data_IF_428356371640
#
_entry.id   IF_428356371640
#
_cell.length_a   1.000
_cell.length_b   1.000
_cell.length_c   1.000
_cell.angle_alpha   90.00
_cell.angle_beta   90.00
_cell.angle_gamma   90.00
#
_symmetry.space_group_name_H-M   'P 1'
#
loop_
_entity.id
_entity.type
_entity.pdbx_description
1 polymer ?
#
# COMPACT_ATOMS: atom_id res chain seq x y z
N UNK A 1 10.44 -8.11 -8.63
CA UNK A 1 11.34 -9.59 -8.17
C UNK A 1 12.79 -9.28 -8.03
N UNK A 2 13.33 -9.25 -6.78
CA UNK A 2 14.63 -9.16 -6.62
C UNK A 2 15.24 -10.03 -7.52
N UNK A 3 15.20 -11.45 -7.53
CA UNK A 3 15.46 -12.40 -7.99
C UNK A 3 15.53 -12.15 -10.20
N UNK A 4 15.17 -11.40 -10.41
CA UNK A 4 14.61 -11.48 -11.56
C UNK A 4 15.69 -9.90 -12.19
N UNK A 5 15.65 -9.10 -11.68
CA UNK A 5 16.36 -7.33 -11.87
C UNK A 5 17.16 -7.58 -10.89
N UNK A 6 18.42 -8.14 -10.56
CA UNK A 6 19.55 -8.03 -9.16
C UNK A 6 20.31 -7.24 -9.70
N UNK A 7 20.51 -6.39 -10.48
CA UNK A 7 21.47 -5.55 -10.85
C UNK A 7 20.82 -4.11 -11.00
N UNK A 8 19.38 -4.05 -10.85
CA UNK A 8 18.36 -2.81 -11.20
C UNK A 8 18.62 -1.59 -10.01
N UNK A 9 19.07 -2.33 -8.76
CA UNK A 9 19.36 -0.90 -7.37
C UNK A 9 20.35 -1.24 -7.47
N UNK A 10 21.72 -0.62 -7.44
CA UNK A 10 23.68 -0.20 -7.63
C UNK A 10 23.65 -0.85 -6.05
N UNK A 11 24.79 -1.42 -5.72
CA UNK A 11 25.26 -1.10 -4.19
C UNK A 11 25.51 0.27 -3.20
N UNK A 12 24.94 0.97 -2.36
CA UNK A 12 25.21 2.03 -2.13
C UNK A 12 23.93 2.94 -2.51
N UNK A 13 23.43 2.63 -3.61
CA UNK A 13 21.95 3.26 -4.30
C UNK A 13 20.78 3.49 -2.74
N UNK A 14 20.68 4.38 -2.25
CA UNK A 14 19.95 4.94 -0.90
C UNK A 14 18.26 4.45 -1.82
N UNK A 15 17.92 3.74 -0.64
CA UNK A 15 16.42 3.05 -0.49
C UNK A 15 15.90 2.86 0.53
N UNK A 16 14.70 2.60 0.45
CA UNK A 16 13.42 2.35 1.37
C UNK A 16 12.98 1.12 0.96
N UNK A 17 12.99 0.35 2.16
CA UNK A 17 12.59 -1.07 2.72
C UNK A 17 11.30 -0.79 3.58
N UNK A 18 10.67 -1.19 3.26
CA UNK A 18 8.87 -1.87 3.76
C UNK A 18 8.25 -3.04 3.93
N UNK A 19 7.86 -2.81 4.87
CA UNK A 19 6.95 -4.25 4.88
C UNK A 19 6.29 -4.97 3.90
N UNK A 20 6.29 -6.07 3.44
CA UNK A 20 5.51 -6.64 2.56
C UNK A 20 4.30 -7.30 3.06
N UNK A 21 3.16 -6.69 2.64
CA UNK A 21 2.03 -7.26 3.90
C UNK A 21 1.21 -8.33 3.02
N UNK A 22 0.65 -9.45 3.40
CA UNK A 22 -0.16 -10.69 2.45
C UNK A 22 -1.59 -10.12 2.87
N UNK A 23 -1.86 -9.60 1.79
CA UNK A 23 -3.45 -9.28 1.82
C UNK A 23 -3.92 -9.17 0.16
N UNK A 24 -4.47 -8.18 0.29
CA UNK A 24 -5.35 -8.13 -1.50
C UNK A 24 -5.11 -6.19 -1.50
N UNK A 25 -4.82 -6.28 -2.80
CA UNK A 25 -4.00 -4.83 -3.17
C UNK A 25 -5.39 -4.10 -3.14
N UNK A 26 -5.58 -2.93 -2.98
CA UNK A 26 -6.47 -1.33 -3.16
C UNK A 26 -5.89 -0.39 -3.18
N UNK A 27 -7.14 0.34 -4.24
CA UNK A 27 -6.77 1.56 -4.25
C UNK A 27 -7.93 2.43 -3.80
N UNK A 28 -7.71 3.31 -3.21
CA UNK A 28 -8.66 4.72 -3.06
C UNK A 28 -8.20 5.88 -3.61
N UNK A 29 -9.08 6.62 -4.47
CA UNK A 29 -9.00 7.56 -5.11
C UNK A 29 -9.91 8.62 -5.66
N UNK A 30 -9.38 9.33 -6.28
CA UNK A 30 -10.62 10.81 -6.57
C UNK A 30 -9.97 11.03 -8.16
N UNK A 31 -11.21 11.22 -8.82
CA UNK A 31 -10.88 12.28 -10.18
C UNK A 31 -12.15 13.14 -10.22
N UNK A 32 -11.43 14.30 -10.71
CA UNK A 32 -12.38 15.42 -10.61
C UNK A 32 -13.50 15.50 -11.46
N UNK A 33 -13.62 14.38 -12.54
CA UNK A 33 -15.08 13.85 -13.32
C UNK A 33 -15.63 12.98 -12.75
N UNK A 34 -15.70 13.00 -11.33
CA UNK A 34 -16.51 11.99 -11.20
C UNK A 34 -16.70 12.76 -9.50
N UNK A 35 -17.78 12.47 -9.19
CA UNK A 35 -18.53 12.90 -7.80
C UNK A 35 -18.52 11.95 -7.08
N UNK A 36 -18.01 10.65 -6.88
CA UNK A 36 -17.82 9.52 -6.02
C UNK A 36 -15.96 9.39 -5.69
N UNK A 37 -16.04 9.32 -4.66
CA UNK A 37 -14.53 8.59 -4.60
C UNK A 37 -14.22 7.47 -5.23
N UNK A 38 -13.29 6.73 -6.11
CA UNK A 38 -12.58 5.41 -6.74
C UNK A 38 -12.32 4.43 -5.69
N UNK A 39 -12.71 3.60 -5.46
CA UNK A 39 -12.26 2.48 -4.87
C UNK A 39 -12.67 1.55 -5.84
N UNK A 40 -11.22 0.58 -5.82
CA UNK A 40 -11.15 -0.19 -6.98
C UNK A 40 -10.38 -1.60 -6.28
N UNK A 41 -10.61 -3.20 -6.67
CA UNK A 41 -9.38 -3.82 -6.88
C UNK A 41 -8.75 -4.47 -8.12
N UNK A 42 -7.37 -5.20 -7.70
CA UNK A 42 -6.47 -5.28 -8.40
C UNK A 42 -6.98 -5.64 -10.15
N UNK A 43 -8.22 -6.86 -9.57
CA UNK A 43 -8.64 -7.29 -10.78
C UNK A 43 -9.83 -5.96 -11.51
N UNK A 44 -10.32 -4.95 -10.99
CA UNK A 44 -11.05 -4.50 -11.36
C UNK A 44 -10.42 -3.22 -11.80
N UNK A 45 -9.71 -2.66 -11.30
CA UNK A 45 -8.80 -1.74 -12.00
C UNK A 45 -8.14 -1.79 -13.19
N UNK A 46 -7.63 -3.30 -13.48
CA UNK A 46 -6.85 -4.00 -14.74
C UNK A 46 -7.89 -3.88 -16.00
N UNK A 47 -9.28 -3.41 -15.37
CA UNK A 47 -10.15 -3.34 -16.35
C UNK A 47 -10.90 -1.85 -16.70
N UNK A 48 -10.20 -1.18 -15.87
CA UNK A 48 -10.72 0.21 -15.67
C UNK A 48 -11.92 0.42 -15.11
N UNK A 49 -12.31 -0.40 -14.02
CA UNK A 49 -13.60 -0.35 -13.12
C UNK A 49 -13.07 -0.22 -12.09
N UNK A 50 -14.49 0.25 -11.16
CA UNK A 50 -14.10 0.62 -9.74
C UNK A 50 -15.61 0.58 -8.82
N UNK A 51 -15.74 0.05 -7.93
CA UNK A 51 -17.06 -0.24 -7.07
C UNK A 51 -17.85 0.93 -7.21
N UNK A 52 -19.15 0.81 -7.25
CA UNK A 52 -20.68 1.64 -7.36
C UNK A 52 -20.57 1.57 -5.59
N UNK A 53 -21.15 2.90 -4.89
CA UNK A 53 -21.61 3.15 -3.76
C UNK A 53 -23.04 3.04 -3.82
N UNK A 54 -23.41 1.84 -3.48
CA UNK A 54 -24.57 1.56 -3.29
C UNK A 54 -25.02 0.33 -2.07
N UNK A 55 -26.29 -0.01 -1.70
CA UNK A 55 -26.42 -0.89 -1.06
C UNK A 55 -26.23 -2.77 -1.24
N UNK A 56 -25.79 -2.92 -2.65
CA UNK A 56 -25.66 -4.00 -3.02
C UNK A 56 -24.26 -4.58 -3.02
N UNK A 57 -23.15 -3.32 -2.60
CA UNK A 57 -21.52 -3.30 -2.27
C UNK A 57 -21.32 -2.79 -0.73
N UNK A 58 -22.83 -2.56 0.24
CA UNK A 58 -22.46 -1.82 1.33
C UNK A 58 -21.50 -3.00 2.18
N UNK A 59 -21.56 -4.54 2.06
CA UNK A 59 -20.99 -5.68 2.84
C UNK A 59 -19.23 -5.88 1.98
N UNK A 60 -19.21 -5.03 0.87
CA UNK A 60 -18.22 -5.27 0.02
C UNK A 60 -16.68 -5.04 0.85
N UNK A 61 -15.61 -5.99 0.77
CA UNK A 61 -14.70 -5.30 1.69
C UNK A 61 -14.17 -4.34 1.35
N UNK A 62 -13.94 -4.23 0.30
CA UNK A 62 -13.09 -2.77 -0.48
C UNK A 62 -13.82 -1.45 -0.09
N UNK A 63 -15.18 -1.32 0.02
CA UNK A 63 -16.00 -0.63 0.46
C UNK A 63 -15.75 -0.34 1.90
N UNK A 64 -15.96 -1.19 2.86
CA UNK A 64 -15.87 -1.09 4.45
C UNK A 64 -14.44 -0.34 4.81
N UNK A 65 -13.16 -1.60 3.76
CA UNK A 65 -12.03 -0.70 3.93
C UNK A 65 -11.47 0.70 4.25
N UNK A 66 -12.49 1.07 2.73
CA UNK A 66 -12.55 2.63 2.44
C UNK A 66 -13.00 3.51 3.30
N UNK A 67 -14.34 3.10 3.64
CA UNK A 67 -15.56 3.57 4.97
C UNK A 67 -14.40 3.79 6.29
N UNK A 68 -13.85 3.04 6.83
CA UNK A 68 -13.04 2.73 7.94
C UNK A 68 -11.44 4.05 7.68
N UNK A 69 -11.40 4.04 6.60
CA UNK A 69 -10.49 5.37 6.67
C UNK A 69 -10.85 7.06 6.88
N UNK A 70 -12.18 6.69 6.68
CA UNK A 70 -12.86 7.71 6.81
C UNK A 70 -13.86 8.47 8.11
N UNK A 71 -13.48 7.30 8.87
CA UNK A 71 -14.63 7.07 10.11
C UNK A 71 -13.70 8.02 11.39
N UNK A 72 -14.67 8.87 11.68
CA UNK A 72 -14.31 9.51 12.59
C UNK A 72 -13.69 9.02 14.39
N UNK A 73 -12.67 9.40 14.70
CA UNK A 73 -12.46 8.95 15.84
C UNK A 73 -12.14 9.89 16.96
N UNK A 74 -13.00 9.45 17.95
CA UNK A 74 -13.97 10.31 19.18
C UNK A 74 -12.18 10.61 20.30
N UNK A 75 -11.49 9.44 19.88
CA UNK A 75 -10.27 9.83 21.09
C UNK A 75 -9.35 10.91 20.25
N UNK A 76 -9.50 11.08 19.21
CA UNK A 76 -8.65 12.37 18.44
C UNK A 76 -9.80 13.50 17.88
N UNK A 77 -9.98 14.30 18.77
CA UNK A 77 -11.33 15.61 18.02
C UNK A 77 -10.54 16.39 17.27
N UNK A 78 -9.30 16.74 17.19
CA UNK A 78 -8.55 17.72 16.50
C UNK A 78 -8.39 17.07 14.74
N UNK A 79 -8.40 15.71 14.92
CA UNK A 79 -7.88 15.87 13.64
C UNK A 79 -8.97 14.54 12.86
N UNK A 80 -10.37 15.14 13.13
CA UNK A 80 -11.52 14.44 12.64
C UNK A 80 -11.48 13.67 11.33
N UNK A 81 -11.17 12.67 10.89
CA UNK A 81 -11.59 11.69 9.31
C UNK A 81 -11.85 12.69 8.47
N UNK A 82 -11.38 13.60 8.13
CA UNK A 82 -12.04 14.27 6.87
C UNK A 82 -12.31 13.13 5.65
N UNK A 83 -13.18 12.46 4.74
CA UNK A 83 -12.83 11.81 3.31
C UNK A 83 -11.99 12.09 2.67
N UNK A 84 -11.36 11.11 1.46
CA UNK A 84 -10.76 11.66 1.30
C UNK A 84 -11.22 12.48 -0.22
N UNK A 85 -12.40 12.70 -0.75
CA UNK A 85 -12.95 13.84 -1.21
C UNK A 85 -12.52 14.83 -0.61
N UNK A 86 -13.57 14.90 0.99
CA UNK A 86 -13.44 16.22 1.61
C UNK A 86 -11.86 16.55 1.29
N UNK A 87 -11.28 15.68 2.03
CA UNK A 87 -9.39 16.35 1.78
C UNK A 87 -8.81 17.12 0.32
N UNK A 88 -9.57 16.11 -0.57
CA UNK A 88 -8.57 16.60 -1.93
C UNK A 88 -9.97 18.54 -2.42
N UNK A 89 -10.52 18.52 -1.95
CA UNK A 89 -10.88 20.13 -1.94
C UNK A 89 -10.21 20.72 -0.88
N UNK A 90 -9.94 20.47 0.00
CA UNK A 90 -9.24 21.03 1.44
C UNK A 90 -7.64 21.45 0.58
N UNK A 91 -7.07 20.42 -0.22
CA UNK A 91 -5.61 20.46 -0.04
C UNK A 91 -5.64 21.05 -1.77
N UNK A 92 -6.70 21.53 -2.05
CA UNK A 92 -6.48 22.73 -3.55
C UNK A 92 -6.05 22.02 -4.45
N UNK A 93 -6.19 20.42 -4.44
CA UNK A 93 -5.81 19.59 -5.14
C UNK A 93 -6.51 19.27 -6.16
N UNK A 94 -7.66 20.54 -6.74
CA UNK A 94 -9.02 20.11 -7.14
C UNK A 94 -8.96 19.89 -8.89
N UNK A 95 -8.16 19.76 -9.60
CA UNK A 95 -7.82 19.77 -10.82
C UNK A 95 -7.11 18.41 -10.62
N UNK A 96 -6.47 17.82 -10.00
CA UNK A 96 -5.16 16.63 -10.61
C UNK A 96 -6.64 15.02 -9.87
N UNK A 97 -6.44 14.53 -10.27
CA UNK A 97 -6.68 13.20 -9.64
C UNK A 97 -5.24 12.69 -8.70
N UNK A 98 -5.99 11.97 -7.82
CA UNK A 98 -5.23 11.31 -6.94
C UNK A 98 -5.42 9.68 -6.38
N UNK A 99 -4.54 8.56 -6.24
CA UNK A 99 -5.03 7.34 -5.80
C UNK A 99 -3.59 6.88 -4.75
N UNK A 100 -4.22 6.76 -3.68
CA UNK A 100 -3.33 5.98 -2.55
C UNK A 100 -3.81 4.58 -2.91
N UNK A 101 -2.72 3.96 -3.06
CA UNK A 101 -2.73 2.80 -3.02
C UNK A 101 -2.09 1.69 -1.62
N UNK A 102 -2.41 0.84 -1.54
CA UNK A 102 -2.43 0.11 -0.39
C UNK A 102 -2.85 -1.98 -0.27
N UNK A 103 -2.52 -1.92 0.85
CA UNK A 103 -3.46 -3.73 1.21
C UNK A 103 -3.90 -3.71 2.02
N UNK A 104 -4.77 -3.98 1.90
CA UNK A 104 -5.73 -4.51 3.10
C UNK A 104 -6.00 -5.79 3.34
N UNK A 105 -5.50 -5.79 4.58
CA UNK A 105 -5.25 -7.42 5.60
C UNK A 105 -6.11 -7.65 6.50
N UNK A 106 -5.62 -9.21 7.04
CA UNK A 106 -6.43 -8.96 8.54
C UNK A 106 -7.41 -10.34 8.24
N UNK A 107 -8.18 -10.62 8.85
CA UNK A 107 -9.16 -11.88 8.95
C UNK A 107 -10.02 -12.15 7.71
N UNK A 108 -10.52 -12.82 6.72
CA UNK A 108 -11.05 -13.34 6.03
C UNK A 108 -10.55 -12.60 4.38
N UNK A 109 -9.70 -11.77 4.81
CA UNK A 109 -9.00 -11.14 3.26
C UNK A 109 -8.20 -12.63 2.83
N UNK A 110 -6.78 -12.94 3.76
CA UNK A 110 -5.94 -14.38 3.47
C UNK A 110 -5.56 -15.00 4.64
N UNK A 111 -4.97 -15.97 4.29
CA UNK A 111 -4.67 -16.80 5.44
C UNK A 111 -3.87 -16.09 6.97
N UNK A 112 -2.86 -15.15 6.52
CA UNK A 112 -2.35 -14.37 7.69
C UNK A 112 -3.37 -13.17 7.90
N UNK A 113 -3.95 -13.53 9.23
CA UNK A 113 -4.91 -12.45 9.80
C UNK A 113 -3.98 -11.19 10.93
N UNK A 114 -2.49 -11.55 10.68
CA UNK A 114 -2.07 -10.25 11.30
C UNK A 114 -2.40 -9.74 12.77
N UNK A 115 -2.89 -11.11 13.53
CA UNK A 115 -3.77 -11.30 15.10
C UNK A 115 -4.41 -9.89 15.65
N UNK A 116 -5.33 -9.34 13.75
CA UNK A 116 -6.20 -8.12 13.88
C UNK A 116 -7.63 -9.37 14.07
N UNK A 117 -8.60 -8.45 14.81
CA UNK A 117 -10.36 -8.92 14.89
C UNK A 117 -11.31 -8.49 13.17
N UNK A 118 -10.36 -7.41 12.81
CA UNK A 118 -11.08 -6.91 11.85
C UNK A 118 -9.93 -6.47 10.51
N UNK A 119 -10.65 -6.80 9.04
CA UNK A 119 -9.79 -6.13 8.26
C UNK A 119 -9.53 -4.62 8.32
N UNK A 120 -7.69 -4.61 7.95
CA UNK A 120 -7.09 -3.44 7.94
C UNK A 120 -6.57 -2.70 6.57
N UNK A 121 -6.54 -1.31 6.55
CA UNK A 121 -5.68 -0.93 5.24
C UNK A 121 -4.34 -0.25 5.39
N UNK A 122 -3.41 -0.79 4.89
CA UNK A 122 -2.17 0.68 4.77
C UNK A 122 -1.38 0.66 3.59
N UNK A 123 -1.40 2.18 3.52
CA UNK A 123 -1.38 2.53 2.13
C UNK A 123 0.44 2.20 2.20
N UNK A 124 0.84 2.00 0.70
CA UNK A 124 2.46 2.07 0.30
C UNK A 124 3.06 2.64 -0.71
N UNK A 125 1.91 3.68 -1.22
CA UNK A 125 2.46 4.42 -2.46
C UNK A 125 0.67 5.21 -2.61
N UNK A 126 1.56 6.58 -3.53
CA UNK A 126 0.02 7.79 -3.68
C UNK A 126 0.87 7.78 -5.45
N UNK A 127 -0.46 7.75 -6.25
CA UNK A 127 -0.06 8.07 -7.58
C UNK A 127 -0.73 9.15 -8.23
N UNK A 128 -0.21 10.47 -8.58
CA UNK A 128 -0.89 11.92 -8.75
C UNK A 128 -1.16 11.74 -10.01
N UNK A 129 -2.11 12.31 -10.89
CA UNK A 129 -2.51 12.83 -12.36
C UNK A 129 -3.26 11.39 -13.08
N UNK A 130 -3.25 11.57 -14.21
CA UNK A 130 -4.19 10.67 -15.45
C UNK A 130 -3.67 9.33 -14.71
N UNK A 131 -4.46 8.57 -15.35
CA UNK A 131 -3.60 6.79 -15.16
C UNK A 131 -2.97 6.72 -16.51
N UNK A 132 -1.82 6.25 -16.53
CA UNK A 132 -0.63 6.22 -17.61
C UNK A 132 -0.14 7.46 -17.81
N UNK A 133 -0.49 8.70 -17.17
CA UNK A 133 0.33 10.16 -17.33
C UNK A 133 0.79 10.15 -16.03
N UNK A 134 0.26 10.35 -14.75
CA UNK A 134 0.51 11.01 -13.41
C UNK A 134 1.91 9.83 -13.30
N UNK A 135 2.35 10.04 -12.00
CA UNK A 135 3.57 9.82 -11.45
C UNK A 135 3.43 9.22 -9.87
N UNK A 136 4.17 8.40 -9.44
CA UNK A 136 4.03 7.91 -7.98
C UNK A 136 4.67 9.02 -7.72
N UNK A 137 4.30 8.81 -5.73
CA UNK A 137 5.58 10.45 -5.18
C UNK A 137 6.41 9.66 -4.89
N UNK A 138 7.65 10.84 -4.45
CA UNK A 138 8.33 9.74 -4.05
C UNK A 138 8.25 9.75 -2.39
N UNK A 139 9.05 8.88 -1.33
CA UNK A 139 8.76 8.77 -0.23
C UNK A 139 8.29 9.26 0.59
N UNK A 140 9.16 10.35 0.65
CA UNK A 140 9.02 11.47 1.73
C UNK A 140 7.42 12.13 1.33
N UNK A 141 7.32 12.71 0.16
CA UNK A 141 5.73 13.57 0.12
C UNK A 141 5.02 12.28 0.21
N UNK A 142 5.18 10.93 -0.08
CA UNK A 142 3.87 10.25 0.09
C UNK A 142 3.84 9.60 1.48
N UNK A 143 4.90 9.76 2.35
CA UNK A 143 4.55 10.17 4.00
C UNK A 143 4.10 10.93 4.50
N UNK A 144 4.70 11.94 4.37
CA UNK A 144 3.87 13.57 4.64
C UNK A 144 2.79 13.76 4.40
N UNK A 145 2.14 13.11 3.16
CA UNK A 145 0.28 13.15 2.48
C UNK A 145 0.16 12.36 3.53
N UNK A 146 0.34 10.98 3.21
CA UNK A 146 -0.05 10.31 4.54
C UNK A 146 -0.29 10.44 5.95
N UNK A 147 0.40 10.81 6.40
CA UNK A 147 0.55 11.52 7.97
C UNK A 147 -0.37 12.37 8.02
N UNK A 148 -0.62 13.51 6.97
CA UNK A 148 -1.35 14.45 6.84
C UNK A 148 -2.80 14.25 6.90
N UNK A 149 -2.88 12.94 6.59
CA UNK A 149 -4.27 12.47 5.94
C UNK A 149 -4.71 11.43 7.29
N UNK A 150 -4.07 10.83 8.30
CA UNK A 150 -3.81 10.14 9.05
C UNK A 150 -4.48 8.80 8.21
N UNK A 151 -3.48 8.09 7.31
CA UNK A 151 -3.48 7.20 6.79
C UNK A 151 -2.20 5.93 7.17
N UNK A 152 -3.18 5.46 7.85
CA UNK A 152 -1.87 4.34 8.09
C UNK A 152 -0.97 3.31 6.73
N UNK A 153 -0.02 3.68 6.90
CA UNK A 153 1.49 3.18 5.96
C UNK A 153 1.58 1.83 6.58
N UNK A 154 1.94 1.15 5.65
CA UNK A 154 2.98 -0.05 5.41
C UNK A 154 4.09 0.33 6.39
N UNK A 155 4.96 -0.72 7.15
CA UNK A 155 5.99 -0.53 7.93
C UNK A 155 7.00 0.01 7.33
N UNK A 156 7.68 0.94 7.90
CA UNK A 156 9.24 1.39 7.03
C UNK A 156 10.09 0.19 8.30
N UNK A 157 11.00 -0.45 7.04
CA UNK A 157 11.90 -1.28 8.11
C UNK A 157 13.01 -0.52 7.63
N UNK A 158 13.73 -0.32 6.93
CA UNK A 158 15.03 0.40 6.42
C UNK A 158 14.72 1.57 5.39
N UNK A 159 16.09 2.50 5.99
CA UNK A 159 16.03 3.63 4.54
C UNK A 159 17.38 4.31 5.34
N UNK A 160 18.78 4.13 3.71
CA UNK A 160 19.78 4.21 3.74
C UNK A 160 20.34 3.19 2.69
N UNK A 161 21.30 3.32 2.44
CA UNK A 161 22.14 2.46 1.34
C UNK A 161 22.00 1.35 1.12
N UNK A 162 21.56 0.78 0.02
CA UNK A 162 21.45 -0.73 -0.39
C UNK A 162 22.33 -1.00 -0.36
N UNK A 163 22.66 -2.20 0.41
CA UNK A 163 23.20 -3.39 0.14
C UNK A 163 22.67 -4.77 -0.26
N UNK A 164 23.41 -6.24 -0.36
CA UNK A 164 22.17 -7.30 -0.27
C UNK A 164 22.53 -7.96 1.32
N UNK A 165 22.88 -7.86 1.41
CA UNK A 165 23.09 -8.21 3.29
C UNK A 165 22.20 -7.62 4.05
N UNK A 166 22.44 -6.35 3.77
CA UNK A 166 20.89 -5.47 4.38
C UNK A 166 19.35 -6.20 4.26
N UNK A 167 19.22 -6.40 2.50
CA UNK A 167 18.20 -6.79 2.00
C UNK A 167 17.85 -7.75 2.45
N UNK A 168 18.31 -8.86 2.59
CA UNK A 168 18.60 -9.94 3.51
C UNK A 168 17.89 -10.43 4.65
N UNK A 169 18.76 -9.74 5.59
CA UNK A 169 18.51 -9.15 6.94
C UNK A 169 16.83 -8.86 7.06
N UNK A 170 16.66 -7.88 6.47
CA UNK A 170 15.19 -7.22 6.42
C UNK A 170 13.79 -8.02 5.35
N UNK A 171 13.91 -8.80 4.76
CA UNK A 171 13.17 -9.75 3.79
C UNK A 171 13.12 -11.22 5.07
N UNK A 172 13.49 -11.23 5.94
CA UNK A 172 13.16 -12.83 6.87
C UNK A 172 12.41 -11.78 8.24
N UNK A 173 12.30 -12.81 8.82
CA UNK A 173 11.47 -12.26 10.22
C UNK A 173 9.97 -12.40 9.96
N UNK A 174 9.64 -12.00 11.49
CA UNK A 174 8.54 -11.69 12.15
C UNK A 174 7.78 -10.35 11.40
N UNK A 175 6.34 -10.18 11.12
CA UNK A 175 5.99 -9.08 10.52
C UNK A 175 6.30 -8.22 11.89
N UNK A 176 6.13 -6.71 11.59
CA UNK A 176 6.06 -5.63 12.18
C UNK A 176 4.77 -4.51 12.35
N UNK A 177 3.66 -5.21 11.44
CA UNK A 177 2.59 -4.07 11.34
C UNK A 177 1.70 -4.40 12.15
N UNK A 178 1.78 -5.44 12.90
CA UNK A 178 0.98 -5.99 14.49
C UNK A 178 1.31 -5.05 15.50
N UNK A 179 2.67 -5.05 15.70
CA UNK A 179 3.18 -4.77 16.89
C UNK A 179 3.59 -5.85 17.68
N UNK A 180 2.94 -7.16 17.46
CA UNK A 180 2.99 -8.22 18.23
C UNK A 180 3.80 -9.69 17.47
N UNK A 181 4.47 -9.46 16.59
CA UNK A 181 5.12 -10.67 15.27
C UNK A 181 4.17 -12.37 15.30
N UNK A 182 2.83 -11.43 15.23
CA UNK A 182 1.72 -12.47 15.47
C UNK A 182 1.76 -13.49 13.98
N UNK A 183 2.46 -12.92 13.30
CA UNK A 183 3.32 -13.70 12.09
C UNK A 183 4.58 -13.59 11.65
N UNK A 184 4.25 -14.69 10.57
CA UNK A 184 5.64 -14.41 9.41
C UNK A 184 5.79 -13.23 8.50
N UNK A 185 6.73 -12.34 8.52
CA UNK A 185 6.48 -11.48 7.49
C UNK A 185 6.48 -12.09 6.06
N UNK A 186 6.06 -11.65 4.98
CA UNK A 186 5.89 -12.18 3.63
C UNK A 186 7.42 -11.80 3.04
N UNK A 187 8.12 -10.44 3.05
CA UNK A 187 8.97 -9.97 2.58
C UNK A 187 9.27 -8.43 2.62
N UNK A 188 9.76 -8.09 1.96
CA UNK A 188 10.11 -6.54 1.62
C UNK A 188 9.57 -6.37 0.34
N UNK A 189 9.01 -4.87 0.24
CA UNK A 189 9.11 -3.99 -0.84
C UNK A 189 10.47 -2.80 -0.57
N UNK A 190 11.12 -2.89 -2.12
CA UNK A 190 12.18 -1.88 -2.13
C UNK A 190 11.76 -0.90 -3.00
N UNK A 191 11.68 0.26 -2.16
CA UNK A 191 11.92 1.25 -3.14
C UNK A 191 13.37 1.66 -3.24
N UNK A 192 13.23 2.86 -4.48
CA UNK A 192 14.63 3.42 -4.61
C UNK A 192 14.09 4.82 -3.93
N UNK A 193 14.75 6.29 -2.82
CA UNK A 193 14.06 7.00 -2.18
C UNK A 193 13.55 8.06 -2.85
N UNK A 194 14.39 8.31 -4.52
CA UNK A 194 13.58 8.92 -5.69
C UNK A 194 13.05 8.45 -6.53
N UNK A 195 12.05 8.46 -6.59
CA UNK A 195 11.37 7.65 -7.92
C UNK A 195 11.91 7.69 -9.11
N UNK A 196 12.56 6.56 -9.74
CA UNK A 196 13.08 6.19 -11.18
C UNK A 196 12.34 5.04 -11.94
N UNK A 197 12.27 5.22 -12.85
CA UNK A 197 12.10 4.50 -14.07
C UNK A 197 13.68 3.73 -15.05
N UNK A 198 12.98 2.26 -15.12
CA UNK A 198 13.71 1.82 -16.24
C UNK A 198 13.12 1.54 -17.33
N UNK A 199 13.90 1.42 -18.47
CA UNK A 199 13.32 1.34 -20.10
C UNK A 199 12.68 -0.30 -20.03
N UNK A 200 12.95 -0.99 -19.08
CA UNK A 200 12.25 -2.53 -19.55
C UNK A 200 11.55 -2.49 -18.06
N UNK A 201 12.25 -2.75 -17.28
CA UNK A 201 10.91 -2.74 -15.80
C UNK A 201 10.40 -1.97 -15.76
N UNK A 202 10.05 -0.78 -16.10
CA UNK A 202 9.26 0.38 -15.62
C UNK A 202 9.75 1.19 -14.60
N UNK A 203 8.69 1.13 -13.63
CA UNK A 203 8.94 1.34 -12.26
C UNK A 203 9.99 0.92 -11.99
N UNK A 204 10.77 1.69 -10.92
CA UNK A 204 12.05 0.89 -10.49
C UNK A 204 11.33 0.18 -8.74
N UNK A 205 10.56 -0.73 -9.16
CA UNK A 205 10.27 -1.15 -7.63
C UNK A 205 10.44 -2.33 -7.60
N UNK A 206 10.98 -3.07 -6.73
CA UNK A 206 11.59 -4.52 -6.61
C UNK A 206 10.48 -5.37 -5.01
N UNK A 207 10.45 -6.60 -4.71
CA UNK A 207 10.16 -7.33 -3.78
C UNK A 207 11.06 -8.46 -3.89
N UNK A 208 11.70 -8.32 -2.56
CA UNK A 208 12.53 -9.58 -1.73
C UNK A 208 11.20 -10.34 -0.62
N UNK A 209 10.95 -11.59 -1.39
CA UNK A 209 10.02 -12.35 -0.60
C UNK A 209 10.89 -13.49 0.39
N UNK A 210 10.32 -13.43 1.32
CA UNK A 210 10.83 -14.67 2.39
C UNK A 210 11.31 -15.96 2.01
N UNK A 211 12.16 -17.00 1.90
CA UNK A 211 11.93 -18.09 1.31
C UNK A 211 11.15 -19.17 2.47
N UNK A 212 11.41 -18.41 3.79
CA UNK A 212 10.58 -19.03 5.23
C UNK A 212 9.08 -18.69 5.12
N UNK A 213 9.14 -17.80 4.47
CA UNK A 213 7.31 -17.50 3.98
C UNK A 213 6.63 -18.46 3.32
N UNK A 214 7.45 -18.33 1.47
CA UNK A 214 7.21 -19.45 0.81
C UNK A 214 7.21 -21.06 1.44
N UNK A 215 7.72 -21.72 2.21
CA UNK A 215 7.64 -22.52 2.52
C UNK A 215 6.99 -23.08 4.11
N UNK A 216 6.27 -22.10 4.19
CA UNK A 216 5.24 -22.14 5.84
C UNK A 216 4.26 -23.16 5.33
N UNK A 217 3.58 -23.84 6.10
CA UNK A 217 2.93 -25.46 6.20
C UNK A 217 1.76 -24.66 6.98
N UNK A 218 0.80 -25.17 6.16
CA UNK A 218 -0.48 -24.32 6.19
C UNK A 218 -1.73 -24.35 5.24
N UNK A 219 -2.70 -24.44 5.28
CA UNK A 219 -3.72 -23.74 4.17
C UNK A 219 -3.31 -22.69 3.76
N UNK A 220 -2.49 -22.21 3.11
CA UNK A 220 -1.70 -21.06 2.56
C UNK A 220 -2.39 -20.82 1.06
N UNK A 221 -3.00 -19.41 1.47
CA UNK A 221 -3.22 -18.76 -0.29
C UNK A 221 -2.23 -17.46 -0.43
N UNK A 222 -2.43 -17.51 -2.13
CA UNK A 222 -2.00 -15.98 -2.54
C UNK A 222 -2.88 -15.51 -3.96
N UNK A 223 -2.90 -14.33 -3.71
CA UNK A 223 -3.32 -13.96 -4.86
C UNK A 223 -1.97 -13.69 -6.04
N UNK A 224 -2.82 -14.43 -7.20
CA UNK A 224 -1.78 -14.40 -8.30
C UNK A 224 -2.16 -13.08 -8.83
#
# INVERSE_FOLDING_TARGET
NWKKWPDIIQEGEEVIFTEKLHGTWACFGYHPDHTVPIVTSKGLSEKGLAFKFNDANENNLYIKAFKATAEYNPEDPVHGKEDIVTMHRRLGLSLTPFYILGEIYGPGVQDLTYGETTPKFRAFAVYMGNPGYGNYLDYDLFTLLCETLNIPMVPLLYKGPFSYDVMMEHTDGKEVVSGKEACIREGIVINTEEERRDPLLGRVILKSVSDKYLTRKGNTTEFN
#
